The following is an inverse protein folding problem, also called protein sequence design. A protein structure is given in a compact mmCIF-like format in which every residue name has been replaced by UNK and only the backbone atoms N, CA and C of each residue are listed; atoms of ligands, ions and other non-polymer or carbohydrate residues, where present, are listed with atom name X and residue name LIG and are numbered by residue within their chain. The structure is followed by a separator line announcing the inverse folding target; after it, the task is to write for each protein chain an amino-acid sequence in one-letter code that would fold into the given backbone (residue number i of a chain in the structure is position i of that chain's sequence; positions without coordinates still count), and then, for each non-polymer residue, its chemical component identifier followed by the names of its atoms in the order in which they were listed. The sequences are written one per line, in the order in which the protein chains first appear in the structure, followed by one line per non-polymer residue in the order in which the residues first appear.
data_IF_591065314757
#
_entry.id   IF_591065314757
#
_cell.length_a   1.000
_cell.length_b   1.000
_cell.length_c   1.000
_cell.angle_alpha   90.00
_cell.angle_beta   90.00
_cell.angle_gamma   90.00
#
_symmetry.space_group_name_H-M   'P 1'
#
loop_
_entity.id
_entity.type
_entity.pdbx_description
1 polymer ?
#
# COMPACT_ATOMS: atom_id res chain seq x y z
N UNK A 1 -10.94 -0.26 -16.05
CA UNK A 1 -10.18 1.04 -16.43
C UNK A 1 -9.48 0.63 -17.26
N UNK A 2 -9.28 1.09 -18.21
CA UNK A 2 -8.10 0.79 -19.16
C UNK A 2 -6.41 2.10 -19.33
N UNK A 3 -5.48 1.28 -18.69
CA UNK A 3 -4.17 2.19 -18.82
C UNK A 3 -3.20 1.62 -20.02
N UNK A 4 -2.86 2.84 -20.25
CA UNK A 4 -2.01 2.64 -21.82
C UNK A 4 -0.58 2.94 -21.11
N UNK A 5 -0.02 2.55 -20.80
CA UNK A 5 1.96 2.60 -20.64
C UNK A 5 2.81 3.23 -21.85
N UNK A 6 3.28 3.75 -22.42
CA UNK A 6 4.13 4.52 -23.56
C UNK A 6 5.71 4.17 -23.36
N UNK A 7 6.42 3.14 -24.29
CA UNK A 7 7.32 2.53 -24.39
C UNK A 7 8.66 3.61 -24.73
N UNK A 8 8.74 5.02 -24.67
CA UNK A 8 9.69 6.08 -25.14
C UNK A 8 11.28 5.53 -24.48
N UNK A 9 11.68 4.96 -25.02
CA UNK A 9 13.27 3.82 -24.54
C UNK A 9 13.41 3.69 -23.16
N UNK A 10 12.38 3.47 -23.29
CA UNK A 10 12.73 2.78 -21.43
C UNK A 10 12.08 1.91 -20.54
N UNK A 11 13.40 0.83 -20.91
CA UNK A 11 13.23 -0.47 -20.96
C UNK A 11 12.94 -0.72 -19.26
N UNK A 12 13.29 0.13 -18.35
CA UNK A 12 12.39 -0.11 -16.67
C UNK A 12 10.62 -0.42 -16.81
N UNK A 13 10.20 0.67 -17.70
CA UNK A 13 8.81 0.92 -17.54
C UNK A 13 8.34 -0.37 -18.25
N UNK A 14 9.08 -1.20 -19.36
CA UNK A 14 8.37 -2.35 -20.17
C UNK A 14 8.57 -3.50 -19.00
N UNK A 15 9.76 -3.29 -18.35
CA UNK A 15 9.82 -4.86 -17.07
C UNK A 15 8.84 -4.38 -15.90
N UNK A 16 8.45 -3.35 -15.99
CA UNK A 16 7.49 -3.42 -14.87
C UNK A 16 6.21 -3.43 -15.50
N UNK A 17 5.53 -3.49 -16.81
CA UNK A 17 4.94 -3.52 -17.13
C UNK A 17 3.98 -5.22 -17.52
N UNK A 18 5.42 -5.80 -17.84
CA UNK A 18 5.54 -7.25 -18.15
C UNK A 18 5.43 -8.24 -16.65
N UNK A 19 5.83 -7.41 -15.54
CA UNK A 19 5.94 -7.74 -14.22
C UNK A 19 4.48 -7.41 -13.71
N UNK A 20 3.65 -6.14 -13.80
CA UNK A 20 2.67 -6.41 -13.79
C UNK A 20 1.57 -7.49 -14.16
N UNK A 21 1.67 -7.64 -15.34
CA UNK A 21 0.79 -8.52 -15.92
C UNK A 21 1.02 -9.93 -15.41
N UNK A 22 1.80 -10.40 -15.37
CA UNK A 22 2.82 -11.72 -14.85
C UNK A 22 2.17 -11.71 -13.32
N UNK A 23 2.06 -10.67 -12.69
CA UNK A 23 1.62 -11.04 -11.14
C UNK A 23 -0.19 -10.99 -10.87
N UNK A 24 -0.85 -10.42 -11.80
CA UNK A 24 -2.04 -9.69 -11.69
C UNK A 24 -2.72 -10.80 -12.48
N UNK A 25 -2.01 -11.73 -13.42
CA UNK A 25 -2.49 -12.88 -14.28
C UNK A 25 -2.66 -13.80 -13.25
N UNK A 26 -2.09 -13.95 -12.13
CA UNK A 26 -1.82 -15.17 -11.49
C UNK A 26 -2.54 -14.99 -9.91
N UNK A 27 -2.77 -14.10 -9.28
CA UNK A 27 -3.26 -13.43 -8.45
C UNK A 27 -4.52 -13.18 -7.81
N UNK A 28 -5.19 -13.31 -7.45
CA UNK A 28 -6.87 -12.82 -6.80
C UNK A 28 -7.38 -12.70 -5.35
N UNK A 29 -7.47 -11.60 -5.26
CA UNK A 29 -8.33 -11.33 -4.03
C UNK A 29 -9.09 -10.03 -4.14
N UNK A 30 -10.62 -9.94 -3.42
CA UNK A 30 -11.28 -8.92 -3.56
C UNK A 30 -10.69 -7.31 -3.61
N UNK A 31 -9.87 -6.92 -2.88
CA UNK A 31 -9.10 -5.75 -2.12
C UNK A 31 -8.28 -5.43 -3.25
N UNK A 32 -7.62 -6.47 -4.24
CA UNK A 32 -6.51 -5.92 -5.08
C UNK A 32 -7.30 -5.94 -6.56
N UNK A 33 -6.82 -5.04 -7.45
CA UNK A 33 -6.96 -4.78 -8.92
C UNK A 33 -7.28 -6.29 -9.64
N UNK A 34 -8.24 -6.35 -10.17
CA UNK A 34 -8.19 -7.53 -11.23
C UNK A 34 -7.63 -7.38 -12.66
N UNK A 35 -6.68 -7.81 -13.14
CA UNK A 35 -6.54 -7.94 -14.33
C UNK A 35 -7.79 -8.79 -15.51
N UNK A 36 -8.41 -8.18 -16.60
CA UNK A 36 -9.48 -8.79 -17.16
C UNK A 36 -8.80 -9.30 -18.54
N UNK A 37 -8.17 -8.21 -19.24
CA UNK A 37 -7.13 -8.67 -20.39
C UNK A 37 -6.19 -8.14 -20.42
N UNK A 38 -5.08 -8.43 -21.02
CA UNK A 38 -3.82 -7.53 -21.62
C UNK A 38 -3.51 -7.78 -22.70
N UNK A 39 -3.19 -6.48 -23.54
CA UNK A 39 -2.69 -6.43 -25.26
C UNK A 39 -1.56 -5.85 -25.06
N UNK A 40 -0.70 -6.29 -26.31
CA UNK A 40 0.39 -5.49 -26.55
C UNK A 40 0.62 -5.45 -28.29
N UNK A 41 1.05 -3.84 -28.28
CA UNK A 41 1.06 -3.23 -29.66
C UNK A 41 2.51 -3.23 -29.74
N UNK A 42 3.64 -2.89 -30.94
CA UNK A 42 5.26 -2.44 -30.67
C UNK A 42 4.69 -1.19 -30.26
N UNK A 43 4.06 -0.42 -29.36
CA UNK A 43 4.39 0.72 -28.59
C UNK A 43 3.45 1.39 -27.75
N UNK A 44 2.70 0.19 -27.84
CA UNK A 44 2.06 0.00 -26.05
C UNK A 44 1.74 -1.44 -25.81
N UNK A 45 1.88 -1.26 -24.35
CA UNK A 45 1.06 -2.46 -24.08
C UNK A 45 -0.11 -1.56 -22.93
N UNK A 46 -1.52 -2.73 -22.99
CA UNK A 46 -2.60 -2.25 -22.86
C UNK A 46 -3.42 -2.80 -21.75
N UNK A 47 -3.81 -2.49 -20.58
CA UNK A 47 -4.23 -3.22 -19.23
C UNK A 47 -5.72 -2.80 -19.33
N UNK A 48 -6.47 -4.36 -18.98
CA UNK A 48 -7.73 -3.59 -18.78
C UNK A 48 -7.85 -3.95 -17.69
N UNK A 49 -8.33 -3.71 -16.46
CA UNK A 49 -8.44 -3.48 -15.28
C UNK A 49 -10.11 -2.98 -14.44
N UNK A 50 -10.05 -3.78 -13.61
CA UNK A 50 -11.01 -3.30 -12.60
C UNK A 50 -11.28 -1.70 -12.58
N UNK A 51 -12.86 -1.51 -12.63
CA UNK A 51 -12.99 -0.06 -12.41
C UNK A 51 -13.02 0.31 -10.97
N UNK A 52 -12.23 1.18 -10.53
CA UNK A 52 -12.76 1.76 -9.27
C UNK A 52 -13.37 3.51 -9.18
N UNK A 53 -14.93 3.54 -9.21
CA UNK A 53 -14.98 4.60 -9.73
C UNK A 53 -15.18 5.61 -8.40
N UNK A 54 -14.75 5.34 -7.03
CA UNK A 54 -14.49 6.53 -6.33
C UNK A 54 -12.99 6.89 -6.29
N UNK A 55 -12.17 6.71 -7.07
CA UNK A 55 -10.73 7.39 -7.30
C UNK A 55 -9.78 7.30 -6.46
N UNK A 56 -8.94 8.03 -6.37
CA UNK A 56 -7.45 7.61 -5.38
C UNK A 56 -7.72 8.30 -4.23
N UNK A 57 -7.56 6.78 -3.08
CA UNK A 57 -7.17 7.98 -1.80
C UNK A 57 -7.08 8.76 -1.00
N UNK A 58 -5.79 9.25 -1.96
CA UNK A 58 -5.11 10.44 -1.64
C UNK A 58 -6.29 11.51 -2.10
N UNK A 59 -6.63 12.13 -2.94
CA UNK A 59 -7.66 13.00 -3.41
C UNK A 59 -8.87 12.40 -2.84
N UNK A 60 -9.56 11.22 -1.69
CA UNK A 60 -10.31 11.45 -1.41
C UNK A 60 -10.38 11.72 0.43
N UNK A 61 -8.95 11.56 0.88
CA UNK A 61 -8.10 12.20 2.00
C UNK A 61 -8.42 13.88 1.75
N UNK A 62 -7.66 14.17 0.57
CA UNK A 62 -7.53 15.66 0.57
C UNK A 62 -8.83 16.53 0.70
N UNK A 63 -10.19 15.97 -0.35
CA UNK A 63 -10.97 16.85 -0.07
C UNK A 63 -12.09 16.00 1.04
N UNK A 64 -12.04 14.74 1.38
CA UNK A 64 -12.87 14.83 2.56
C UNK A 64 -12.35 13.79 4.04
N UNK A 65 -11.23 14.47 4.47
CA UNK A 65 -10.36 13.96 5.65
C UNK A 65 -11.39 14.42 7.01
N UNK A 66 -11.64 15.60 6.64
CA UNK A 66 -12.88 15.94 7.89
C UNK A 66 -14.11 15.18 8.40
N UNK A 67 -14.74 14.81 7.21
CA UNK A 67 -15.39 13.42 6.92
C UNK A 67 -15.37 12.12 7.49
N UNK A 68 -14.33 11.91 7.50
CA UNK A 68 -13.71 10.06 7.66
C UNK A 68 -13.92 9.87 9.11
N UNK A 69 -14.87 9.22 9.48
CA UNK A 69 -14.88 8.63 11.19
C UNK A 69 -13.86 7.17 10.96
N UNK A 70 -13.24 7.17 12.53
CA UNK A 70 -12.96 5.78 13.00
C UNK A 70 -13.13 4.83 12.45
N UNK A 71 -14.83 4.26 12.05
CA UNK A 71 -15.05 2.98 11.62
C UNK A 71 -14.97 3.06 10.33
N UNK A 72 -14.54 3.80 9.49
CA UNK A 72 -14.69 4.16 7.89
C UNK A 72 -13.07 3.94 7.75
N UNK A 73 -12.20 4.81 8.73
CA UNK A 73 -10.72 4.45 8.46
C UNK A 73 -10.18 3.38 8.72
N UNK A 74 -10.48 2.47 10.08
CA UNK A 74 -10.73 1.58 10.34
C UNK A 74 -11.22 0.24 9.00
N UNK A 75 -12.12 0.51 8.18
CA UNK A 75 -12.60 -0.34 7.30
C UNK A 75 -11.48 -0.21 6.00
N UNK A 76 -11.27 0.71 5.44
CA UNK A 76 -10.32 0.84 4.48
C UNK A 76 -8.85 0.39 4.78
N UNK A 77 -8.12 0.53 6.30
CA UNK A 77 -6.91 0.07 6.62
C UNK A 77 -7.48 -1.49 6.55
N UNK A 78 -7.86 -1.72 7.02
CA UNK A 78 -8.44 -3.44 7.23
C UNK A 78 -8.69 -4.08 6.54
N UNK A 79 -9.57 -3.53 5.63
CA UNK A 79 -9.15 -4.41 3.90
C UNK A 79 -7.72 -4.13 2.79
N UNK A 80 -7.14 -3.37 3.16
CA UNK A 80 -5.59 -3.27 2.51
C UNK A 80 -5.05 -3.90 3.44
N UNK A 81 -5.05 -4.05 4.81
CA UNK A 81 -4.15 -5.33 5.68
C UNK A 81 -4.82 -7.06 5.53
N UNK A 82 -5.85 -6.91 5.09
CA UNK A 82 -6.15 -8.07 4.13
C UNK A 82 -5.32 -8.37 3.11
N UNK A 83 -5.42 -7.69 2.14
CA UNK A 83 -4.68 -7.88 1.02
C UNK A 83 -3.38 -7.86 1.15
N UNK A 84 -2.85 -6.81 1.90
CA UNK A 84 -1.30 -7.42 1.73
C UNK A 84 -1.05 -8.51 2.61
N UNK A 85 -1.37 -8.20 3.81
CA UNK A 85 -1.36 -9.75 4.57
C UNK A 85 -1.04 -11.30 3.95
N UNK A 86 -2.37 -10.82 3.25
CA UNK A 86 -2.26 -12.11 2.17
C UNK A 86 -1.35 -12.22 0.81
N UNK A 87 -1.22 -11.21 0.56
CA UNK A 87 -0.03 -11.35 -0.15
C UNK A 87 1.36 -11.57 0.50
N UNK A 88 1.33 -11.18 1.15
CA UNK A 88 2.87 -11.77 2.22
C UNK A 88 2.94 -13.19 2.32
N UNK A 89 1.77 -14.20 2.64
CA UNK A 89 1.56 -15.12 2.94
C UNK A 89 1.72 -15.92 1.79
N UNK A 90 1.61 -15.78 0.49
CA UNK A 90 2.15 -16.35 -0.52
C UNK A 90 3.38 -15.60 -1.35
N UNK A 91 3.92 -15.08 -0.55
CA UNK A 91 5.51 -14.71 -0.74
C UNK A 91 5.48 -13.73 -1.50
N UNK A 92 4.21 -12.77 -2.00
CA UNK A 92 4.05 -11.45 -2.72
C UNK A 92 4.60 -10.55 -2.08
N UNK A 93 5.39 -9.43 -2.07
CA UNK A 93 5.42 -7.80 -1.69
C UNK A 93 5.28 -7.10 -3.05
N UNK A 94 4.70 -6.01 -2.30
CA UNK A 94 3.83 -4.79 -3.34
C UNK A 94 5.19 -3.71 -3.40
N UNK A 95 6.10 -3.40 -2.51
CA UNK A 95 7.19 -2.03 -2.85
C UNK A 95 6.75 -0.76 -3.22
N UNK A 96 5.65 -0.51 -3.49
CA UNK A 96 5.00 0.75 -3.68
C UNK A 96 3.51 0.73 -3.22
N UNK A 97 3.20 0.62 -1.87
CA UNK A 97 2.01 1.34 -0.89
C UNK A 97 2.29 2.51 -0.87
N UNK A 98 0.76 3.04 -1.12
CA UNK A 98 0.95 4.64 -1.14
C UNK A 98 -0.57 5.17 -1.28
N UNK A 99 -1.44 6.08 -0.99
CA UNK A 99 -2.58 6.77 -1.15
C UNK A 99 -2.82 6.68 -2.31
N UNK A 100 -2.07 7.03 -3.59
CA UNK A 100 -2.49 7.26 -4.82
C UNK A 100 -2.28 5.53 -5.81
N UNK A 101 -1.91 4.53 -4.94
CA UNK A 101 -2.20 3.07 -5.07
C UNK A 101 -2.75 2.86 -4.52
N UNK A 102 -4.03 3.49 -3.79
CA UNK A 102 -5.25 2.80 -3.20
C UNK A 102 -6.43 3.02 -3.87
N UNK A 103 -7.19 2.43 -4.38
CA UNK A 103 -8.41 3.07 -4.90
C UNK A 103 -9.42 2.71 -4.29
N UNK A 104 -10.94 3.50 -4.29
CA UNK A 104 -12.05 3.61 -3.87
C UNK A 104 -12.82 2.55 -5.09
N UNK A 105 -13.93 1.90 -4.72
CA UNK A 105 -14.66 1.56 -4.95
C UNK A 105 -15.83 1.82 -5.64
N UNK A 106 -16.17 2.74 -4.75
CA UNK A 106 -17.31 3.31 -4.66
C UNK A 106 -17.06 4.96 -4.03
N UNK A 107 -17.91 6.22 -4.28
CA UNK A 107 -17.63 7.26 -3.52
C UNK A 107 -18.61 7.27 -2.42
N UNK A 108 -17.85 7.33 -1.03
CA UNK A 108 -18.59 7.05 0.60
C UNK A 108 -19.45 8.05 0.92
N UNK A 109 -19.41 9.89 0.71
CA UNK A 109 -20.13 10.98 0.67
C UNK A 109 -20.66 11.01 -0.95
N UNK A 110 -22.29 10.72 -1.19
CA UNK A 110 -22.87 11.45 -1.86
C UNK A 110 -23.38 12.83 -1.83
N UNK A 111 -23.53 13.69 -2.46
CA UNK A 111 -23.94 15.50 -1.48
C UNK A 111 -25.06 15.16 -0.74
N UNK A 112 -25.83 14.36 -0.18
CA UNK A 112 -26.48 13.90 0.77
C UNK A 112 -25.61 12.82 1.71
N UNK A 113 -25.69 13.92 2.81
CA UNK A 113 -24.79 12.73 4.12
C UNK A 113 -25.88 11.33 4.54
N UNK A 114 -25.55 9.98 4.18
CA UNK A 114 -26.68 9.32 5.07
C UNK A 114 -26.10 8.89 6.66
N UNK A 115 -27.05 8.63 6.76
CA UNK A 115 -27.11 8.43 8.34
C UNK A 115 -26.02 7.27 8.96
N UNK A 116 -25.76 6.31 8.29
CA UNK A 116 -24.62 5.30 8.58
C UNK A 116 -23.96 5.27 7.18
N UNK A 117 -22.98 5.75 6.97
CA UNK A 117 -22.40 5.64 5.63
C UNK A 117 -21.90 4.08 5.18
N UNK A 118 -21.12 3.84 6.92
CA UNK A 118 -20.71 2.07 6.48
C UNK A 118 -21.61 1.27 5.99
N UNK A 119 -22.32 1.30 6.22
CA UNK A 119 -23.41 0.21 5.95
C UNK A 119 -23.93 0.00 4.50
N UNK A 120 -23.60 1.32 4.01
CA UNK A 120 -24.34 1.40 2.24
C UNK A 120 -23.17 1.34 1.50
N UNK A 121 -21.77 1.13 2.49
CA UNK A 121 -20.23 0.71 1.51
C UNK A 121 -20.54 -0.49 0.35
N UNK A 122 -19.90 -0.72 -0.50
CA UNK A 122 -19.64 -2.03 -1.29
C UNK A 122 -18.37 -2.88 -0.13
N UNK A 123 -18.39 -4.29 -0.30
CA UNK A 123 -17.27 -4.82 0.02
C UNK A 123 -16.82 -5.79 -1.39
N UNK A 124 -15.64 -5.37 -1.65
CA UNK A 124 -14.38 -4.43 -1.01
C UNK A 124 -14.79 -3.09 -1.33
N UNK A 125 -14.54 -2.28 -0.39
CA UNK A 125 -14.37 -0.66 -0.65
C UNK A 125 -12.86 -0.58 -1.30
N UNK A 126 -12.53 -1.04 -0.73
CA UNK A 126 -10.99 -0.53 -1.51
C UNK A 126 -9.87 -1.55 -2.11
N UNK A 127 -9.31 -1.25 -3.09
CA UNK A 127 -8.90 -1.73 -3.96
C UNK A 127 -7.01 -1.09 -3.85
N UNK A 128 -6.12 -2.09 -3.66
CA UNK A 128 -4.31 -2.04 -4.15
C UNK A 128 -4.63 -1.96 -5.36
N UNK A 129 -3.97 -1.13 -6.20
CA UNK A 129 -3.34 -1.26 -7.62
C UNK A 129 -1.76 -0.96 -8.04
N UNK A 130 -1.33 -0.91 -9.22
CA UNK A 130 0.36 -0.34 -9.22
C UNK A 130 1.14 -1.41 -9.15
N UNK A 131 1.23 -3.04 -9.62
CA UNK A 131 1.83 -3.98 -9.20
C UNK A 131 3.46 -3.93 -9.86
N UNK A 132 3.62 -2.97 -10.30
CA UNK A 132 4.69 -2.66 -11.47
C UNK A 132 5.88 -2.88 -11.03
N UNK A 133 5.86 -2.63 -9.51
CA UNK A 133 6.83 -2.57 -8.12
C UNK A 133 6.70 -3.88 -7.55
N UNK A 134 5.83 -4.75 -7.88
CA UNK A 134 5.42 -6.24 -6.78
C UNK A 134 6.74 -6.84 -7.35
N UNK A 135 7.40 -8.29 -6.11
CA UNK A 135 8.18 -9.03 -6.27
C UNK A 135 7.61 -9.89 -5.41
N UNK A 136 7.84 -11.53 -6.12
CA UNK A 136 7.74 -12.41 -5.10
C UNK A 136 9.30 -12.85 -4.52
N UNK A 137 9.11 -12.90 -3.10
CA UNK A 137 10.44 -12.99 -2.11
C UNK A 137 10.82 -14.82 -2.09
N UNK A 138 11.75 -15.29 -1.98
CA UNK A 138 12.10 -17.01 -1.58
C UNK A 138 11.79 -17.17 -0.32
N UNK A 139 10.82 -17.70 0.11
CA UNK A 139 11.23 -18.41 1.67
C UNK A 139 12.03 -18.09 2.52
N UNK A 140 13.32 -18.78 1.69
CA UNK A 140 14.68 -19.22 1.81
C UNK A 140 15.63 -18.12 2.55
N UNK A 141 15.24 -17.22 1.45
CA UNK A 141 16.52 -15.69 1.13
C UNK A 141 15.00 -14.85 0.79
N UNK A 142 14.43 -14.26 1.30
CA UNK A 142 13.44 -13.19 1.28
C UNK A 142 14.08 -11.61 1.12
N UNK A 143 15.51 -11.78 1.17
CA UNK A 143 16.13 -10.32 0.56
C UNK A 143 16.76 -9.61 -0.24
N UNK A 144 16.23 -8.50 -0.39
CA UNK A 144 16.21 -7.70 -1.83
C UNK A 144 17.08 -6.18 -1.51
N UNK A 145 17.76 -6.17 -2.67
CA UNK A 145 18.79 -4.68 -2.02
C UNK A 145 18.58 -3.56 -3.11
N UNK A 146 17.45 -4.07 -4.57
CA UNK A 146 16.80 -2.80 -5.44
C UNK A 146 16.14 -1.72 -4.51
N UNK A 147 16.63 -0.53 -4.78
CA UNK A 147 15.85 0.94 -4.02
C UNK A 147 14.62 1.29 -4.95
N UNK A 148 13.46 1.19 -4.49
CA UNK A 148 12.34 1.52 -5.11
C UNK A 148 10.83 2.09 -4.44
N UNK A 149 10.10 2.00 -4.74
CA UNK A 149 8.93 3.10 -4.67
C UNK A 149 9.28 4.26 -4.05
N UNK A 150 7.81 4.93 -3.56
CA UNK A 150 7.71 6.30 -3.46
C UNK A 150 8.73 7.10 -1.99
N UNK A 151 9.77 7.74 -2.45
CA UNK A 151 10.13 7.89 -1.05
C UNK A 151 9.41 8.75 -0.08
N UNK A 152 8.00 9.14 0.14
CA UNK A 152 7.10 9.78 1.26
C UNK A 152 6.83 8.34 2.38
N UNK A 153 6.88 6.62 1.48
CA UNK A 153 6.48 5.65 2.23
C UNK A 153 7.69 4.67 2.41
N UNK A 154 8.99 5.44 2.17
CA UNK A 154 10.10 4.44 2.03
C UNK A 154 10.33 4.47 3.54
N UNK A 155 10.47 2.65 3.87
CA UNK A 155 11.56 2.52 5.11
C UNK A 155 12.77 3.44 5.24
N UNK A 156 13.04 3.42 6.83
CA UNK A 156 14.39 3.40 6.97
C UNK A 156 15.38 2.84 6.11
N UNK A 157 15.55 1.33 6.63
CA UNK A 157 16.34 0.87 6.15
C UNK A 157 16.49 0.66 4.06
N UNK A 158 15.77 1.34 3.47
CA UNK A 158 15.60 1.34 2.03
C UNK A 158 16.30 2.81 1.86
N UNK A 159 16.28 3.65 2.54
CA UNK A 159 16.65 5.09 2.96
C UNK A 159 17.88 4.63 2.88
N UNK A 160 18.75 4.20 3.89
CA UNK A 160 19.94 3.67 4.51
C UNK A 160 20.86 2.90 3.67
N UNK A 161 19.58 1.96 2.65
CA UNK A 161 20.39 1.39 0.88
C UNK A 161 20.70 -0.30 2.26
N UNK A 162 20.20 -0.72 2.97
CA UNK A 162 20.49 -1.74 3.49
C UNK A 162 19.66 -3.15 2.35
N UNK A 163 20.16 -4.05 2.69
CA UNK A 163 19.19 -5.23 1.93
C UNK A 163 18.13 -5.20 3.02
N UNK A 164 16.97 -5.60 2.61
CA UNK A 164 15.78 -5.71 3.04
C UNK A 164 14.83 -6.96 2.80
N UNK A 165 13.75 -6.84 3.70
CA UNK A 165 12.96 -7.68 3.66
C UNK A 165 11.59 -7.14 3.07
N UNK A 166 10.99 -7.66 1.97
CA UNK A 166 9.96 -6.71 0.98
C UNK A 166 8.82 -6.77 2.41
N UNK A 167 8.45 -7.54 2.94
CA UNK A 167 7.84 -7.72 3.81
C UNK A 167 7.33 -6.44 4.74
N UNK A 168 8.34 -6.26 5.31
CA UNK A 168 8.79 -5.58 6.55
C UNK A 168 8.55 -3.55 5.88
N UNK A 169 8.94 -3.57 4.70
CA UNK A 169 9.00 -2.43 3.98
C UNK A 169 7.06 -1.94 3.56
N UNK A 170 6.86 -2.93 3.25
CA UNK A 170 5.73 -2.96 3.19
C UNK A 170 4.54 -2.55 4.13
N UNK A 171 4.97 -2.76 5.94
CA UNK A 171 4.67 -2.95 6.72
C UNK A 171 5.04 -1.80 7.26
N UNK A 172 6.05 -1.31 6.79
CA UNK A 172 6.19 0.58 6.89
C UNK A 172 5.14 1.63 6.20
N UNK A 173 4.87 1.19 5.01
CA UNK A 173 4.59 1.45 4.00
C UNK A 173 3.02 1.90 4.45
N UNK A 174 2.42 0.77 5.14
CA UNK A 174 1.19 0.65 5.96
C UNK A 174 1.15 1.60 7.24
N UNK A 175 1.96 1.87 7.64
CA UNK A 175 1.88 2.22 8.88
C UNK A 175 2.27 3.99 8.66
N UNK A 176 2.78 4.22 7.13
CA UNK A 176 2.49 5.98 6.89
C UNK A 176 1.26 6.08 6.34
N UNK A 177 0.86 5.04 5.64
CA UNK A 177 -0.66 5.34 4.92
C UNK A 177 -1.68 5.40 6.48
N UNK A 178 -1.70 4.47 7.55
CA UNK A 178 -2.41 4.66 8.46
C UNK A 178 -2.36 6.14 9.44
N UNK A 179 -1.10 6.23 9.12
CA UNK A 179 -0.87 8.24 9.99
C UNK A 179 -1.40 9.24 9.07
N UNK A 180 -1.69 8.94 7.67
CA UNK A 180 -2.18 9.69 6.66
C UNK A 180 -3.35 9.64 6.50
N UNK A 181 -4.16 8.19 6.96
CA UNK A 181 -5.82 8.22 7.03
C UNK A 181 -6.10 8.83 8.11
N UNK A 182 -5.24 8.92 9.21
CA UNK A 182 -5.46 9.25 11.01
C UNK A 182 -5.62 10.79 10.86
N UNK A 183 -4.21 11.45 10.38
CA UNK A 183 -4.13 13.07 10.66
C UNK A 183 -4.14 13.95 9.67
N UNK A 184 -4.60 12.96 8.68
CA UNK A 184 -4.49 14.03 7.17
C UNK A 184 -3.24 14.75 6.54
N UNK A 185 -2.41 13.97 7.46
CA UNK A 185 -0.83 14.75 7.22
C UNK A 185 -0.13 13.56 6.77
N UNK A 186 1.56 13.87 5.98
CA UNK A 186 2.06 12.71 6.38
C UNK A 186 3.12 12.58 7.22
N UNK A 187 3.62 11.30 8.20
CA UNK A 187 4.51 11.64 9.77
C UNK A 187 5.99 12.15 9.22
N UNK A 188 6.52 12.17 7.73
CA UNK A 188 7.66 12.89 7.66
C UNK A 188 7.36 13.50 6.27
N UNK A 189 7.61 15.15 6.28
CA UNK A 189 7.54 16.09 5.89
C UNK A 189 8.85 17.07 5.49
N UNK A 190 8.89 16.65 3.84
CA UNK A 190 10.15 17.61 3.80
C UNK A 190 9.78 19.38 4.15
N UNK A 191 10.53 19.75 4.79
CA UNK A 191 10.88 21.45 5.08
C UNK A 191 10.87 21.81 3.43
N UNK A 192 10.08 23.48 3.55
CA UNK A 192 10.51 24.19 1.93
C UNK A 192 12.36 24.69 1.65
N UNK A 193 12.77 24.69 1.34
CA UNK A 193 14.04 25.07 0.42
C UNK A 193 13.43 26.50 1.49
N UNK A 194 15.12 26.33 2.08
CA UNK A 194 15.24 28.23 2.58
C UNK A 194 14.67 28.20 4.01
N UNK A 195 13.94 27.45 4.67
CA UNK A 195 13.92 26.85 6.29
C UNK A 195 15.04 26.88 6.84
N UNK A 196 15.46 27.12 7.74
CA UNK A 196 16.60 27.01 8.52
C UNK A 196 16.78 25.04 8.87
N UNK A 197 16.38 24.25 8.12
CA UNK A 197 16.59 23.34 8.07
C UNK A 197 17.37 22.81 7.01
N UNK A 198 18.12 21.31 7.29
CA UNK A 198 18.76 20.63 6.27
C UNK A 198 18.35 20.03 4.63
N UNK A 199 17.05 20.97 4.23
CA UNK A 199 16.66 20.32 3.04
C UNK A 199 16.09 18.78 3.19
N UNK A 200 15.87 18.44 1.75
CA UNK A 200 16.33 16.89 1.33
C UNK A 200 16.78 15.88 2.54
N UNK A 201 18.30 16.16 2.80
CA UNK A 201 18.96 15.66 3.66
C UNK A 201 18.25 15.61 5.28
N UNK A 202 17.50 16.19 5.55
CA UNK A 202 17.31 16.56 6.72
C UNK A 202 16.12 15.84 6.61
N UNK A 203 15.00 15.92 5.83
CA UNK A 203 13.68 14.72 5.10
C UNK A 203 13.90 13.50 5.61
N UNK A 204 14.77 12.68 4.67
CA UNK A 204 15.71 11.75 4.59
C UNK A 204 16.86 11.24 6.05
N UNK A 205 16.99 12.44 6.70
CA UNK A 205 17.27 11.76 7.72
C UNK A 205 16.08 10.86 8.90
N UNK A 206 15.01 12.37 9.03
CA UNK A 206 13.76 12.18 9.62
C UNK A 206 13.31 10.66 9.52
N UNK A 207 13.07 10.18 8.44
CA UNK A 207 13.12 8.83 7.84
C UNK A 207 13.94 7.89 8.40
N UNK A 208 15.32 8.20 8.23
CA UNK A 208 16.18 7.11 8.46
C UNK A 208 16.44 6.99 9.92
N UNK A 209 15.78 7.95 10.73
CA UNK A 209 16.16 7.76 12.07
C UNK A 209 14.46 7.39 12.64
N UNK A 210 13.33 7.29 11.96
CA UNK A 210 12.08 7.08 12.47
C UNK A 210 11.43 8.04 13.41
N UNK A 211 11.83 9.28 13.33
CA UNK A 211 11.39 10.40 14.17
C UNK A 211 10.02 11.35 13.17
N UNK A 212 9.04 10.75 13.76
CA UNK A 212 7.78 11.88 13.38
C UNK A 212 7.09 12.38 15.14
N UNK A 213 6.10 13.52 14.78
CA UNK A 213 5.22 13.68 15.11
C UNK A 213 4.08 13.75 15.27
N UNK A 214 3.16 13.26 16.57
CA UNK A 214 1.68 13.82 16.33
C UNK A 214 1.17 14.95 16.04
N UNK A 215 -0.11 15.34 15.46
CA UNK A 215 -0.22 16.74 15.50
C UNK A 215 -0.59 17.19 17.10
N UNK A 216 -0.61 17.59 16.88
CA UNK A 216 -1.05 18.50 18.39
C UNK A 216 -2.61 18.86 19.00
N UNK A 217 -2.96 18.15 19.79
CA UNK A 217 -4.50 17.93 20.19
C UNK A 217 -5.29 19.13 20.43
N UNK A 218 -4.35 20.55 19.89
CA UNK A 218 -5.44 21.54 19.83
C UNK A 218 -5.78 22.15 18.10
N UNK A 219 -5.23 21.67 16.90
CA UNK A 219 -6.00 21.45 15.95
C UNK A 219 -6.71 21.14 15.54
N UNK A 220 -8.19 21.91 15.16
CA UNK A 220 -9.50 21.54 15.66
C UNK A 220 -10.08 20.60 14.96
N UNK A 221 -9.25 19.62 14.31
CA UNK A 221 -9.92 18.75 13.32
C UNK A 221 -9.47 17.18 13.00
N UNK A 222 -7.76 17.52 13.05
CA UNK A 222 -6.79 16.26 12.74
C UNK A 222 -6.39 15.64 13.89
N UNK A 223 -7.07 15.92 15.30
CA UNK A 223 -6.79 15.59 16.79
C UNK A 223 -8.15 14.11 16.83
N UNK A 224 -8.91 14.63 16.12
CA UNK A 224 -10.73 13.94 16.47
C UNK A 224 -10.07 12.34 15.98
N UNK A 225 -9.41 11.71 15.22
CA UNK A 225 -9.27 10.50 14.93
C UNK A 225 -7.86 9.74 16.09
N UNK A 226 -7.27 10.52 16.47
CA UNK A 226 -6.08 10.31 16.87
C UNK A 226 -6.44 9.36 18.06
N UNK A 227 -7.17 8.49 18.17
CA UNK A 227 -6.95 7.40 19.51
C UNK A 227 -5.79 6.87 20.14
N UNK A 228 -5.94 6.65 21.37
CA UNK A 228 -5.10 6.00 21.87
C UNK A 228 -4.21 4.54 21.68
N UNK A 229 -5.51 3.92 21.21
CA UNK A 229 -5.16 2.86 20.39
C UNK A 229 -4.85 2.71 18.78
N UNK A 230 -5.14 3.57 18.08
CA UNK A 230 -4.86 3.73 16.63
C UNK A 230 -3.18 4.58 16.48
N UNK A 231 -2.91 5.32 17.85
CA UNK A 231 -1.41 5.68 17.92
C UNK A 231 -0.30 4.28 18.23
N UNK A 232 -0.84 3.64 19.19
CA UNK A 232 -0.46 2.02 19.77
C UNK A 232 -0.05 1.34 17.94
N UNK A 233 -0.92 1.34 17.57
CA UNK A 233 -0.90 0.10 16.16
C UNK A 233 -0.25 0.77 15.28
N UNK A 234 -0.02 2.24 15.07
CA UNK A 234 0.99 2.74 14.12
C UNK A 234 2.48 2.67 14.80
N UNK A 235 2.58 3.02 16.04
CA UNK A 235 3.58 2.83 16.62
C UNK A 235 4.31 1.99 16.38
N UNK A 236 3.28 0.27 16.13
CA UNK A 236 3.98 -0.71 16.03
C UNK A 236 4.56 -1.19 14.54
N UNK A 237 3.67 -0.35 13.65
CA UNK A 237 4.29 -0.35 12.16
C UNK A 237 5.28 0.37 11.61
N UNK A 238 5.60 2.21 12.01
CA UNK A 238 6.63 2.73 12.00
C UNK A 238 7.74 2.43 13.17
N UNK A 239 7.73 1.27 13.27
CA UNK A 239 9.31 0.72 14.07
C UNK A 239 10.53 0.64 12.98
N UNK A 240 11.71 1.89 13.46
CA UNK A 240 13.02 1.59 12.59
C UNK A 240 13.61 0.49 13.16
N UNK A 241 13.38 -0.28 13.32
CA UNK A 241 13.86 -1.74 13.45
C UNK A 241 13.26 -2.69 12.99
N UNK A 242 13.52 -3.41 11.57
CA UNK A 242 12.89 -3.88 10.90
C UNK A 242 12.43 -5.30 11.58
N UNK A 243 13.48 -5.90 12.02
CA UNK A 243 13.22 -7.22 12.82
C UNK A 243 12.08 -6.76 14.32
N UNK A 244 12.47 -5.76 14.96
CA UNK A 244 11.07 -5.53 15.57
C UNK A 244 10.15 -4.75 15.05
N UNK A 245 9.58 -4.54 13.81
CA UNK A 245 8.40 -4.23 13.49
C UNK A 245 7.61 -5.07 13.19
N UNK A 246 6.21 -4.92 13.65
CA UNK A 246 5.30 -5.94 13.56
C UNK A 246 4.82 -6.10 11.96
N UNK A 247 4.55 -7.57 11.75
CA UNK A 247 4.02 -7.76 10.23
C UNK A 247 2.78 -7.52 10.20
N UNK A 248 2.52 -7.21 9.19
CA UNK A 248 1.28 -6.92 8.83
C UNK A 248 -0.27 -7.79 9.58
N UNK A 249 0.05 -9.31 9.60
CA UNK A 249 -0.93 -9.73 10.61
C UNK A 249 -1.21 -9.69 11.92
N UNK A 250 0.17 -9.05 12.31
CA UNK A 250 -0.19 -8.79 13.61
C UNK A 250 -1.31 -7.62 14.04
N UNK A 251 -1.46 -6.18 12.52
CA UNK A 251 -2.74 -5.55 13.13
C UNK A 251 -3.55 -6.18 13.50
N UNK A 252 -3.95 -7.30 12.96
CA UNK A 252 -5.41 -7.99 13.56
C UNK A 252 -5.24 -7.93 14.76
N UNK A 253 -4.47 -8.54 15.77
CA UNK A 253 -4.69 -8.25 16.87
C UNK A 253 -4.38 -7.17 17.90
N UNK A 254 -4.34 -6.01 16.78
CA UNK A 254 -4.45 -4.46 17.76
C UNK A 254 -6.08 -4.29 18.36
N UNK A 255 -5.79 -3.54 19.74
CA UNK A 255 -7.30 -3.25 19.87
C UNK A 255 -8.29 -2.46 19.19
N UNK A 256 -7.42 -1.54 18.56
CA UNK A 256 -7.86 -0.65 17.25
C UNK A 256 -8.91 -1.05 16.82
N UNK A 257 -7.89 -2.44 15.95
CA UNK A 257 -8.81 -3.22 15.01
C UNK A 257 -10.10 -3.84 15.56
N UNK A 258 -10.24 -4.29 16.66
CA UNK A 258 -11.67 -4.58 17.22
C UNK A 258 -12.72 -3.78 17.05
N UNK A 259 -12.59 -2.02 16.91
CA UNK A 259 -13.64 -1.91 16.94
C UNK A 259 -14.58 -1.74 15.75
N UNK A 260 -15.93 -1.03 15.77
CA UNK A 260 -16.97 -0.88 14.51
C UNK A 260 -15.64 -0.33 13.43
N UNK A 261 -16.45 -1.41 12.01
CA UNK A 261 -16.23 -1.18 10.90
C UNK A 261 -14.67 -2.12 10.34
N UNK A 262 -14.69 -2.57 11.53
CA UNK A 262 -13.47 -4.16 11.19
C UNK A 262 -14.16 -4.93 9.74
N UNK A 263 -13.08 -4.73 9.27
CA UNK A 263 -13.73 -5.74 7.96
C UNK A 263 -13.14 -7.58 8.30
N UNK A 264 -13.93 -8.23 7.30
CA UNK A 264 -13.65 -9.62 7.41
C UNK A 264 -12.45 -9.82 6.73
N UNK A 265 -11.28 -10.80 7.42
CA UNK A 265 -10.36 -10.99 6.75
C UNK A 265 -10.35 -12.64 5.51
N UNK A 266 -10.56 -11.55 4.36
CA UNK A 266 -10.36 -13.12 3.72
C UNK A 266 -8.87 -13.21 3.05
N UNK A 267 -8.91 -14.00 2.30
CA UNK A 267 -8.42 -14.89 1.44
C UNK A 267 -8.12 -14.54 0.77
N UNK A 268 -7.14 -14.72 -0.55
CA UNK A 268 -7.20 -14.68 -1.76
C UNK A 268 -6.91 -15.70 -2.50
N UNK A 269 -6.97 -15.99 -3.63
CA UNK A 269 -6.61 -17.59 -4.61
C UNK A 269 -5.38 -17.05 -5.66
N UNK A 270 -4.69 -18.02 -5.77
CA UNK A 270 -3.53 -17.92 -7.04
C UNK A 270 -4.22 -19.14 -7.67
N UNK A 271 -4.18 -18.41 -9.30
CA UNK A 271 -4.84 -19.68 -10.04
C UNK A 271 -3.96 -20.63 -10.42
N UNK A 272 -4.43 -21.58 -10.84
CA UNK A 272 -3.95 -22.75 -11.12
C UNK A 272 -2.84 -22.50 -12.03
N UNK A 273 -1.65 -23.34 -12.62
CA UNK A 273 -1.03 -23.19 -13.71
C UNK A 273 -1.72 -23.79 -14.42
N UNK A 274 -1.95 -23.12 -15.95
CA UNK A 274 -1.94 -23.83 -16.84
C UNK A 274 -1.42 -25.11 -17.48
N UNK A 275 -2.23 -26.23 -17.71
CA UNK A 275 -1.18 -27.54 -18.43
C UNK A 275 -0.34 -26.98 -19.83
N UNK A 276 0.95 -27.11 -19.69
CA UNK A 276 1.98 -27.01 -20.49
C UNK A 276 2.75 -25.84 -20.11
N UNK A 277 2.43 -24.55 -19.35
CA UNK A 277 3.15 -23.64 -18.67
C UNK A 277 4.05 -24.10 -17.38
N UNK A 278 5.55 -23.74 -17.06
CA UNK A 278 6.13 -24.10 -16.30
C UNK A 278 6.03 -23.78 -14.96
N UNK A 279 6.10 -24.52 -13.64
CA UNK A 279 5.72 -24.01 -12.01
C UNK A 279 6.08 -22.99 -12.14
N UNK A 280 5.86 -22.12 -12.58
CA UNK A 280 5.71 -20.43 -12.49
C UNK A 280 6.21 -20.24 -10.96
N UNK A 281 5.82 -20.86 -9.76
CA UNK A 281 6.22 -20.37 -8.50
C UNK A 281 8.09 -20.86 -8.02
N UNK A 282 8.48 -21.64 -9.18
CA UNK A 282 9.18 -22.14 -8.81
C UNK A 282 10.44 -21.24 -9.86
N UNK A 283 10.04 -20.73 -11.07
CA UNK A 283 10.99 -19.57 -12.00
C UNK A 283 11.15 -18.38 -11.77
N UNK A 284 9.73 -17.95 -10.53
CA UNK A 284 9.73 -16.29 -9.71
C UNK A 284 10.78 -16.66 -8.69
N UNK A 285 11.00 -17.37 -7.68
CA UNK A 285 11.97 -17.55 -6.54
C UNK A 285 13.44 -17.78 -7.62
N UNK A 286 14.22 -18.14 -8.72
CA UNK A 286 14.97 -18.53 -9.14
C UNK A 286 15.45 -17.12 -10.02
N UNK A 287 14.53 -16.12 -10.95
CA UNK A 287 14.27 -14.70 -11.44
C UNK A 287 14.86 -13.89 -9.98
N UNK A 288 13.78 -13.56 -8.86
CA UNK A 288 14.22 -13.11 -7.86
C UNK A 288 15.53 -13.22 -7.32
N UNK A 289 16.34 -14.06 -7.60
CA UNK A 289 17.96 -14.01 -7.25
C UNK A 289 19.36 -13.26 -7.35
N UNK A 290 18.83 -13.17 -9.22
CA UNK A 290 19.57 -12.71 -10.14
C UNK A 290 19.25 -11.11 -10.88
N UNK A 291 19.55 -10.17 -10.41
CA UNK A 291 19.95 -9.06 -10.47
C UNK A 291 19.45 -7.99 -9.51
#
# INVERSE_FOLDING_TARGET
MITNKSYDGNERMRISVVREVEVLKNIRHPSLVSLSASFSTPIYTVLVLDYAPGGELFDFLAQWHTSVEEPLARRIFGELCSAVGWMHSIGLVHRDIKLENILLTSRPFPSSTPSNVLASLPTPFVKLTDFGLSRFISPTNPTLSTRCGSEAYAAPELIMGRKYDGRKTDAWALGVVLFAIITGVMPFVEEPEGAKGKGRRGYLLKIAKGEYRWPALNDDDSARLVSPSVKALAARLLVRDPEKRAKVDDVWESEWMQGDGRPERVDGFVEPVREGEQDLRATWVRRGSGM
#
